data_IF_915807987307
#
_entry.id   IF_915807987307
#
_cell.length_a   1.000
_cell.length_b   1.000
_cell.length_c   1.000
_cell.angle_alpha   90.00
_cell.angle_beta   90.00
_cell.angle_gamma   90.00
#
_symmetry.space_group_name_H-M   'P 1'
#
loop_
_entity.id
_entity.type
_entity.pdbx_description
1 polymer ?
#
# COMPACT_ATOMS: atom_id res chain seq x y z
N UNK A 1 60.28 0.79 -33.30
CA UNK A 1 60.90 1.50 -32.56
C UNK A 1 60.25 2.89 -32.41
N UNK A 2 60.45 3.94 -31.67
CA UNK A 2 59.83 4.85 -31.16
C UNK A 2 58.94 5.92 -32.48
N UNK A 3 58.35 6.76 -32.62
CA UNK A 3 57.91 8.08 -31.25
C UNK A 3 56.86 9.02 -32.25
N UNK A 4 55.82 8.69 -30.78
CA UNK A 4 55.61 10.49 -29.99
C UNK A 4 55.34 11.61 -31.39
N UNK A 5 54.25 11.81 -31.50
CA UNK A 5 53.72 13.17 -30.70
C UNK A 5 53.70 14.51 -31.38
N UNK A 6 52.58 15.13 -32.07
CA UNK A 6 52.14 16.80 -32.05
C UNK A 6 50.68 16.94 -31.32
N UNK A 7 50.56 17.34 -30.57
CA UNK A 7 50.55 18.47 -30.05
C UNK A 7 50.34 20.17 -30.82
N UNK A 8 48.70 20.39 -29.82
CA UNK A 8 48.47 21.86 -30.67
C UNK A 8 47.61 22.43 -31.60
N UNK A 9 46.23 22.47 -30.86
CA UNK A 9 45.42 23.78 -30.80
C UNK A 9 44.47 24.02 -29.16
N UNK A 10 45.53 24.86 -28.61
CA UNK A 10 44.81 25.51 -27.35
C UNK A 10 43.30 26.30 -27.85
N UNK A 11 42.53 25.97 -27.12
CA UNK A 11 41.31 27.20 -26.47
C UNK A 11 40.72 26.51 -25.27
N UNK A 12 41.45 27.39 -24.62
CA UNK A 12 41.12 27.81 -22.84
C UNK A 12 39.41 27.96 -23.17
N UNK A 13 38.89 27.54 -22.46
CA UNK A 13 37.42 28.33 -21.94
C UNK A 13 37.23 28.26 -20.46
N UNK A 14 37.77 29.49 -19.86
CA UNK A 14 38.10 29.37 -18.23
C UNK A 14 36.80 30.13 -18.18
N UNK A 15 35.92 29.75 -17.92
CA UNK A 15 34.28 30.31 -17.68
C UNK A 15 34.45 29.87 -16.36
N UNK A 16 34.76 30.95 -15.17
CA UNK A 16 34.88 31.57 -14.18
C UNK A 16 33.68 30.73 -13.30
N UNK A 17 34.39 29.81 -12.20
CA UNK A 17 33.00 29.32 -10.76
C UNK A 17 32.81 30.73 -10.09
N UNK A 18 31.36 31.15 -10.41
CA UNK A 18 31.21 32.27 -9.60
C UNK A 18 30.63 31.70 -8.67
N UNK A 19 31.10 31.73 -7.42
CA UNK A 19 31.01 31.43 -6.22
C UNK A 19 29.43 32.08 -5.23
N UNK A 20 28.52 31.34 -5.65
CA UNK A 20 27.05 31.47 -4.79
C UNK A 20 27.01 30.64 -3.99
N UNK A 21 27.54 30.03 -2.77
CA UNK A 21 26.76 31.03 -1.29
C UNK A 21 25.83 29.79 -0.40
N UNK A 22 26.79 29.00 0.13
CA UNK A 22 26.03 27.99 0.87
C UNK A 22 25.29 27.23 -0.02
N UNK A 23 25.96 26.11 0.31
CA UNK A 23 26.17 24.50 0.38
C UNK A 23 25.11 24.51 1.56
N UNK A 24 23.78 25.06 1.35
CA UNK A 24 22.58 24.46 2.51
C UNK A 24 22.60 22.76 2.48
N UNK A 25 23.78 22.06 3.05
CA UNK A 25 23.51 20.79 3.54
C UNK A 25 21.87 20.13 3.66
N UNK A 26 21.18 20.29 2.90
CA UNK A 26 19.76 19.80 3.39
C UNK A 26 19.82 18.75 4.41
N UNK A 27 19.75 18.72 5.67
CA UNK A 27 19.70 17.46 6.55
C UNK A 27 18.32 16.96 6.06
N UNK A 28 19.02 15.70 5.26
CA UNK A 28 18.48 14.68 4.86
C UNK A 28 17.41 14.28 5.86
N UNK A 29 15.65 14.63 5.70
CA UNK A 29 15.06 14.53 6.95
C UNK A 29 14.68 13.22 6.28
N UNK A 30 15.49 12.53 7.54
CA UNK A 30 15.60 11.35 8.12
C UNK A 30 13.70 10.91 8.43
N UNK A 31 12.87 10.43 7.47
CA UNK A 31 11.56 9.78 7.46
C UNK A 31 11.51 9.03 9.05
N UNK A 32 11.42 9.97 9.76
CA UNK A 32 10.74 9.02 11.07
C UNK A 32 10.25 7.88 10.75
N UNK A 33 10.64 6.61 11.34
CA UNK A 33 10.10 5.49 10.80
C UNK A 33 9.03 5.03 11.50
N UNK A 34 7.97 4.72 10.73
CA UNK A 34 6.67 4.49 11.03
C UNK A 34 6.47 3.34 12.56
N UNK A 35 5.98 4.05 13.88
CA UNK A 35 5.81 3.18 14.49
C UNK A 35 4.57 1.63 14.07
N UNK A 36 5.34 0.48 13.85
CA UNK A 36 4.63 -0.76 13.09
C UNK A 36 4.34 -1.48 14.36
N UNK A 37 2.80 -1.93 14.39
CA UNK A 37 2.32 -2.64 15.54
C UNK A 37 2.95 -4.38 14.90
N UNK A 38 2.68 -4.81 16.08
CA UNK A 38 3.31 -6.72 16.73
C UNK A 38 1.93 -7.50 17.39
N UNK A 39 2.51 -8.20 16.33
CA UNK A 39 1.45 -9.40 17.11
C UNK A 39 0.29 -9.14 18.60
N UNK A 40 1.56 -8.64 19.61
CA UNK A 40 1.26 -8.50 20.55
C UNK A 40 0.21 -6.89 21.49
N UNK A 41 0.39 -6.13 20.21
CA UNK A 41 -0.33 -4.92 20.23
C UNK A 41 -1.40 -4.91 20.56
N UNK A 42 -2.57 -4.01 21.42
CA UNK A 42 -3.80 -3.87 21.19
C UNK A 42 -4.31 -2.54 21.53
N UNK A 43 -4.89 -2.67 20.73
CA UNK A 43 -5.55 -1.09 20.83
C UNK A 43 -7.06 -1.00 21.38
N UNK A 44 -7.84 -0.19 22.41
CA UNK A 44 -9.12 -0.52 22.90
C UNK A 44 -10.08 0.47 21.82
N UNK A 45 -10.83 0.07 20.99
CA UNK A 45 -11.68 1.15 19.73
C UNK A 45 -12.94 0.88 20.96
N UNK A 46 -13.59 0.86 21.82
CA UNK A 46 -14.58 0.22 22.56
C UNK A 46 -15.59 -0.82 21.83
N UNK A 47 -16.59 0.02 21.95
CA UNK A 47 -17.76 -1.03 21.15
C UNK A 47 -17.64 -0.77 20.05
N UNK A 48 -16.58 -0.02 18.96
CA UNK A 48 -16.60 0.53 17.73
C UNK A 48 -16.62 -0.67 16.48
N UNK A 49 -16.25 -1.79 16.58
CA UNK A 49 -15.94 -2.43 15.46
C UNK A 49 -16.89 -2.44 15.09
N UNK A 50 -18.37 -2.83 14.72
CA UNK A 50 -19.37 -2.92 13.82
C UNK A 50 -19.26 -2.03 12.42
N UNK A 51 -19.49 -0.62 13.55
CA UNK A 51 -18.65 0.73 12.89
C UNK A 51 -17.89 1.04 11.72
N UNK A 52 -16.79 0.79 12.60
CA UNK A 52 -15.75 0.93 11.54
C UNK A 52 -15.58 -0.20 10.30
N UNK A 53 -15.75 -1.58 10.12
CA UNK A 53 -16.54 -2.40 9.44
C UNK A 53 -17.68 -1.91 8.20
N UNK A 54 -18.34 -0.98 8.61
CA UNK A 54 -19.45 -0.78 8.14
C UNK A 54 -19.15 0.03 7.25
N UNK A 55 -18.37 1.08 7.73
CA UNK A 55 -17.49 2.47 7.17
C UNK A 55 -16.95 1.92 6.20
N UNK A 56 -15.92 1.11 6.61
CA UNK A 56 -15.22 0.88 5.84
C UNK A 56 -15.75 0.13 4.18
N UNK A 57 -16.84 -0.37 4.28
CA UNK A 57 -17.64 -1.09 3.33
C UNK A 57 -18.19 0.03 2.50
N UNK A 58 -19.10 0.70 3.35
CA UNK A 58 -19.28 2.14 2.48
C UNK A 58 -18.53 3.00 1.79
N UNK A 59 -17.70 3.52 2.36
CA UNK A 59 -16.63 4.31 1.75
C UNK A 59 -15.83 3.17 0.39
N UNK A 60 -15.35 2.32 0.83
CA UNK A 60 -14.86 1.46 -0.22
C UNK A 60 -15.30 1.31 -1.63
N UNK A 61 -16.85 1.07 -1.58
CA UNK A 61 -18.02 1.20 -2.64
C UNK A 61 -18.10 2.74 -3.45
N UNK A 62 -18.17 3.48 -2.30
CA UNK A 62 -18.43 5.09 -2.54
C UNK A 62 -16.96 5.49 -3.20
N UNK A 63 -15.83 5.02 -2.85
CA UNK A 63 -14.83 5.63 -3.31
C UNK A 63 -14.70 5.16 -5.33
N UNK A 64 -14.93 3.93 -4.90
CA UNK A 64 -15.33 3.33 -6.19
C UNK A 64 -16.06 3.32 -7.58
N UNK A 65 -16.84 4.00 -6.81
CA UNK A 65 -18.11 4.66 -7.59
C UNK A 65 -17.70 6.28 -8.06
N UNK A 66 -16.98 7.00 -7.21
CA UNK A 66 -16.99 7.99 -7.55
C UNK A 66 -15.59 8.33 -8.17
N UNK A 67 -14.51 7.67 -7.62
CA UNK A 67 -13.27 8.24 -8.62
C UNK A 67 -12.68 6.90 -9.03
N UNK A 68 -13.16 5.55 -9.24
CA UNK A 68 -12.41 4.26 -9.59
C UNK A 68 -11.36 3.70 -9.07
N UNK A 69 -10.40 3.85 -9.83
CA UNK A 69 -9.13 2.59 -9.08
C UNK A 69 -9.01 2.32 -7.93
N UNK A 70 -9.58 0.79 -8.08
CA UNK A 70 -9.86 -0.27 -7.08
C UNK A 70 -8.88 -0.68 -5.79
N UNK A 71 -7.55 -0.22 -6.09
CA UNK A 71 -6.64 -0.24 -5.13
C UNK A 71 -6.47 1.03 -4.25
N UNK A 72 -6.62 2.07 -4.97
CA UNK A 72 -6.30 3.09 -4.18
C UNK A 72 -7.93 3.43 -3.24
N UNK A 73 -9.27 3.14 -4.02
CA UNK A 73 -10.21 2.95 -3.23
C UNK A 73 -10.37 2.13 -2.12
N UNK A 74 -9.89 1.03 -2.36
CA UNK A 74 -10.01 0.11 -1.30
C UNK A 74 -9.11 0.70 0.11
N UNK A 75 -7.87 1.15 -0.15
CA UNK A 75 -6.94 1.94 0.77
C UNK A 75 -7.44 2.48 1.70
N UNK A 76 -7.54 3.93 0.68
CA UNK A 76 -8.26 5.13 1.20
C UNK A 76 -9.30 4.66 2.25
N UNK A 77 -10.48 3.81 1.53
CA UNK A 77 -11.10 3.29 2.43
C UNK A 77 -10.96 2.67 3.76
N UNK A 78 -10.46 1.86 4.17
CA UNK A 78 -9.27 1.38 5.07
C UNK A 78 -8.64 2.49 5.79
N UNK A 79 -7.60 3.06 5.06
CA UNK A 79 -6.92 4.20 5.58
C UNK A 79 -8.04 5.78 6.89
N UNK A 80 -9.04 5.60 6.49
CA UNK A 80 -10.24 6.98 6.71
C UNK A 80 -11.18 5.70 7.55
N UNK A 81 -11.51 4.62 7.90
CA UNK A 81 -12.32 4.29 8.67
C UNK A 81 -11.15 3.61 9.93
N UNK A 82 -10.41 2.77 9.75
CA UNK A 82 -9.43 2.37 10.67
C UNK A 82 -8.79 3.45 10.97
N UNK A 83 -8.56 3.40 12.52
CA UNK A 83 -7.99 4.64 13.50
C UNK A 83 -7.11 4.60 13.44
N UNK A 84 -6.16 3.42 13.40
CA UNK A 84 -4.48 3.02 13.34
C UNK A 84 -3.89 2.36 12.57
N UNK A 85 -4.49 2.59 10.69
CA UNK A 85 -3.71 2.37 9.29
C UNK A 85 -3.63 3.77 9.36
N UNK A 86 -2.24 3.72 9.16
CA UNK A 86 -1.44 5.36 8.85
C UNK A 86 -2.07 5.49 7.01
N UNK A 87 -2.03 7.59 7.41
CA UNK A 87 -2.85 7.72 5.98
C UNK A 87 -1.59 7.76 5.20
N UNK A 88 -0.46 7.41 4.69
CA UNK A 88 0.61 7.59 4.46
C UNK A 88 0.34 7.79 3.13
N UNK A 89 0.90 9.26 2.68
CA UNK A 89 0.68 9.63 1.02
C UNK A 89 1.41 8.94 0.34
N UNK A 90 2.81 8.34 0.45
CA UNK A 90 3.38 7.72 -0.39
C UNK A 90 2.98 6.51 -0.71
N UNK A 91 2.18 5.33 0.41
CA UNK A 91 1.12 4.28 0.15
C UNK A 91 0.46 4.52 -0.54
N UNK A 92 -0.38 5.65 -0.11
CA UNK A 92 -1.43 6.29 -1.48
C UNK A 92 -1.16 6.12 -2.74
N UNK A 93 0.11 6.46 -3.20
CA UNK A 93 0.26 6.89 -4.45
C UNK A 93 0.92 5.92 -4.84
N UNK A 94 1.51 4.87 -4.00
CA UNK A 94 2.11 3.79 -4.83
C UNK A 94 1.38 2.56 -4.83
N UNK A 95 -0.17 2.87 -4.53
CA UNK A 95 -1.35 1.81 -4.64
C UNK A 95 -2.33 2.29 -6.25
N UNK A 96 -1.80 3.26 -6.75
CA UNK A 96 -2.08 3.87 -8.11
C UNK A 96 -2.33 2.79 -9.41
N UNK A 97 -1.24 2.54 -9.67
CA UNK A 97 -0.89 1.57 -10.68
C UNK A 97 -1.06 -0.24 -10.23
N UNK A 98 -1.72 0.02 -9.16
CA UNK A 98 -2.03 -1.53 -8.92
C UNK A 98 -3.63 -1.72 -9.34
N UNK A 99 -4.13 -0.87 -9.71
CA UNK A 99 -5.45 -0.99 -10.31
C UNK A 99 -5.57 -2.15 -11.63
N UNK A 100 -6.81 -2.59 -11.99
CA UNK A 100 -7.19 -3.15 -12.99
C UNK A 100 -6.09 -4.54 -13.30
N UNK A 101 -5.78 -5.44 -12.06
CA UNK A 101 -4.75 -6.42 -11.82
C UNK A 101 -3.18 -5.61 -12.10
N UNK A 102 -2.63 -4.82 -11.89
CA UNK A 102 -1.99 -4.10 -11.79
C UNK A 102 -1.29 -3.80 -13.52
N UNK A 103 -2.25 -3.67 -14.48
CA UNK A 103 -1.85 -2.61 -15.54
C UNK A 103 -2.97 -2.39 -16.25
N UNK A 104 -4.44 -2.77 -15.98
CA UNK A 104 -5.62 -2.59 -16.63
C UNK A 104 -5.74 -4.03 -17.88
N UNK A 105 -4.44 -4.72 -17.79
CA UNK A 105 -4.61 -6.07 -18.17
C UNK A 105 -5.16 -7.01 -17.63
N UNK A 106 -6.02 -6.95 -16.29
CA UNK A 106 -6.43 -7.57 -15.49
C UNK A 106 -5.85 -8.95 -15.02
N UNK A 107 -4.65 -9.37 -15.75
CA UNK A 107 -4.12 -10.79 -15.79
C UNK A 107 -3.34 -10.77 -14.54
N UNK A 108 -3.46 -10.19 -13.13
CA UNK A 108 -2.74 -10.20 -12.06
C UNK A 108 -3.77 -9.98 -10.87
N UNK A 109 -3.39 -9.92 -10.08
CA UNK A 109 -4.43 -9.89 -8.51
C UNK A 109 -5.12 -8.76 -8.37
N UNK A 110 -6.43 -9.16 -8.11
CA UNK A 110 -7.52 -7.90 -7.56
C UNK A 110 -6.99 -6.61 -6.95
N UNK A 111 -7.78 -5.68 -7.64
CA UNK A 111 -6.79 -4.30 -6.68
C UNK A 111 -7.16 -4.24 -5.87
N UNK A 112 -7.93 -4.07 -5.49
CA UNK A 112 -9.05 -4.13 -3.76
C UNK A 112 -8.16 -4.81 -3.03
N UNK A 113 -8.02 -6.22 -3.31
CA UNK A 113 -7.15 -7.13 -2.43
C UNK A 113 -5.54 -6.69 -2.10
N UNK A 114 -5.17 -6.25 -3.56
CA UNK A 114 -3.87 -5.39 -3.48
C UNK A 114 -3.80 -4.32 -2.60
N UNK A 115 -5.24 -3.40 -2.64
CA UNK A 115 -5.11 -2.26 -1.48
C UNK A 115 -5.30 -2.69 -0.17
N UNK A 116 -5.87 -4.04 -0.20
CA UNK A 116 -5.90 -4.26 1.57
C UNK A 116 -4.13 -4.92 2.25
N UNK A 117 -3.75 -5.42 1.40
CA UNK A 117 -2.24 -5.95 1.46
C UNK A 117 -1.47 -4.51 1.59
N UNK A 118 -1.67 -3.84 1.44
CA UNK A 118 -0.96 -2.35 1.17
C UNK A 118 -1.16 -1.56 2.28
N UNK A 119 -2.51 -1.78 3.05
CA UNK A 119 -3.05 -1.14 4.15
C UNK A 119 -2.66 -2.05 5.73
N UNK A 120 -2.23 -3.81 5.49
CA UNK A 120 -2.11 -4.17 6.71
C UNK A 120 0.21 -4.03 6.56
N UNK A 121 0.43 -3.84 5.34
CA UNK A 121 2.04 -3.92 5.17
C UNK A 121 2.28 -2.65 6.08
N UNK A 122 1.43 -1.56 5.80
CA UNK A 122 1.51 -0.19 6.67
C UNK A 122 1.64 -0.28 7.79
N UNK A 123 0.84 -1.06 8.41
CA UNK A 123 0.59 -1.47 9.93
C UNK A 123 2.04 -2.26 10.93
N UNK A 124 1.93 -3.70 10.22
CA UNK A 124 2.79 -4.29 10.73
C UNK A 124 3.80 -5.24 9.59
N UNK A 125 4.01 -4.52 8.73
CA UNK A 125 4.82 -4.44 7.41
C UNK A 125 6.40 -4.91 8.06
N UNK A 126 7.58 -5.05 7.46
CA UNK A 126 9.37 -5.23 7.60
C UNK A 126 9.65 -4.11 6.83
N UNK A 127 10.53 -3.24 7.68
CA UNK A 127 10.55 -1.67 7.38
C UNK A 127 12.29 -2.76 6.55
N UNK A 128 13.11 -2.06 6.03
CA UNK A 128 14.82 -2.49 5.65
C UNK A 128 15.55 -2.88 6.47
N UNK A 129 15.42 -1.80 7.71
CA UNK A 129 16.10 -2.27 8.91
C UNK A 129 15.87 -3.95 9.51
N UNK A 130 14.78 -4.80 9.14
CA UNK A 130 14.40 -5.50 10.12
C UNK A 130 14.02 -6.58 8.99
N UNK A 131 13.90 -6.73 7.51
CA UNK A 131 13.52 -7.13 6.56
C UNK A 131 14.53 -8.65 6.20
N UNK A 132 15.48 -8.79 7.00
CA UNK A 132 16.52 -9.93 7.30
C UNK A 132 15.75 -10.98 7.69
N UNK A 133 15.29 -11.50 8.53
CA UNK A 133 14.53 -12.38 9.17
C UNK A 133 13.72 -13.48 8.30
N UNK A 134 14.04 -14.58 8.67
CA UNK A 134 13.85 -15.24 7.65
C UNK A 134 13.32 -16.75 8.13
N UNK A 135 11.96 -16.63 8.16
CA UNK A 135 10.84 -17.64 8.92
C UNK A 135 9.23 -17.81 8.45
N UNK A 136 8.48 -18.29 8.99
CA UNK A 136 7.27 -18.45 8.58
C UNK A 136 6.38 -17.09 8.05
N UNK A 137 5.61 -17.25 7.53
CA UNK A 137 4.37 -15.95 7.27
C UNK A 137 4.54 -15.17 8.70
N UNK A 138 5.30 -13.95 7.79
CA UNK A 138 4.79 -12.57 9.01
C UNK A 138 3.64 -12.70 9.30
N UNK A 139 3.06 -11.90 10.69
CA UNK A 139 1.83 -11.31 10.71
C UNK A 139 0.98 -10.80 9.57
N UNK A 140 1.35 -10.00 8.54
CA UNK A 140 0.92 -9.35 7.51
C UNK A 140 0.66 -10.39 6.88
N UNK A 141 1.24 -11.19 6.38
CA UNK A 141 0.77 -12.25 5.24
C UNK A 141 0.15 -13.14 6.23
N UNK A 142 -0.66 -13.55 6.99
CA UNK A 142 -1.58 -13.93 7.77
C UNK A 142 -2.69 -13.37 7.86
N UNK A 143 -3.01 -12.05 8.10
CA UNK A 143 -4.07 -11.25 7.74
C UNK A 143 -4.24 -11.28 6.25
N UNK A 144 -3.55 -10.75 5.54
CA UNK A 144 -3.69 -10.64 4.57
C UNK A 144 -4.50 -11.96 3.59
N UNK A 145 -3.86 -13.08 4.23
CA UNK A 145 -4.60 -14.47 4.02
C UNK A 145 -5.98 -14.86 4.83
N UNK A 146 -6.53 -14.04 6.05
CA UNK A 146 -7.57 -14.11 6.20
C UNK A 146 -8.83 -13.59 4.75
N UNK A 147 -8.07 -12.13 4.29
CA UNK A 147 -9.03 -11.32 3.25
C UNK A 147 -9.18 -12.29 2.29
N UNK A 148 -7.75 -12.84 1.56
CA UNK A 148 -8.01 -13.96 0.60
C UNK A 148 -8.97 -14.75 0.97
N UNK A 149 -9.01 -15.17 1.74
CA UNK A 149 -9.99 -16.62 2.40
C UNK A 149 -11.48 -16.46 1.68
N UNK A 150 -11.75 -14.79 2.06
CA UNK A 150 -12.87 -14.07 1.93
C UNK A 150 -13.46 -14.23 0.33
N UNK A 151 -12.14 -13.48 -0.45
CA UNK A 151 -12.02 -13.74 -1.80
C UNK A 151 -11.95 -14.91 -2.67
N UNK A 152 -11.50 -16.06 -2.02
CA UNK A 152 -11.63 -17.58 -2.82
C UNK A 152 -13.23 -18.17 -2.25
N UNK A 153 -13.93 -17.97 -0.95
CA UNK A 153 -15.05 -18.08 -0.63
C UNK A 153 -15.99 -17.47 -1.53
N UNK A 154 -16.13 -16.37 -1.72
CA UNK A 154 -17.29 -14.82 -2.23
C UNK A 154 -16.87 -15.58 -3.96
N UNK A 155 -15.47 -15.51 -4.40
CA UNK A 155 -15.64 -15.21 -6.10
C UNK A 155 -14.48 -16.20 -6.82
N UNK A 156 -14.06 -17.27 -5.82
CA UNK A 156 -13.35 -18.46 -6.28
C UNK A 156 -11.74 -18.39 -6.09
N UNK A 157 -11.63 -16.73 -6.32
CA UNK A 157 -9.74 -16.58 -5.92
C UNK A 157 -9.61 -15.39 -6.00
N UNK A 158 -8.43 -14.45 -6.35
CA UNK A 158 -8.20 -12.96 -6.33
C UNK A 158 -7.92 -12.67 -7.64
N UNK A 159 -8.28 -13.08 -8.86
CA UNK A 159 -7.56 -12.78 -9.99
C UNK A 159 -8.54 -11.63 -10.82
N UNK A 160 -8.08 -10.57 -11.04
CA UNK A 160 -8.30 -9.32 -11.21
C UNK A 160 -9.85 -9.94 -12.09
N UNK A 161 -9.49 -10.68 -13.62
CA UNK A 161 -10.30 -10.75 -14.83
C UNK A 161 -11.23 -12.24 -14.45
N UNK A 162 -11.02 -12.99 -13.46
CA UNK A 162 -11.91 -13.86 -13.22
C UNK A 162 -13.22 -13.23 -12.19
N UNK A 163 -12.67 -12.22 -11.11
CA UNK A 163 -13.63 -11.43 -10.46
C UNK A 163 -14.66 -10.62 -11.39
N UNK A 164 -13.83 -9.91 -11.73
CA UNK A 164 -14.54 -8.71 -12.85
C UNK A 164 -15.35 -9.40 -13.64
N UNK A 165 -15.13 -10.48 -14.18
CA UNK A 165 -16.16 -11.51 -15.51
C UNK A 165 -17.20 -11.93 -14.48
N UNK A 166 -17.08 -12.58 -13.17
CA UNK A 166 -18.39 -12.85 -12.10
C UNK A 166 -19.13 -11.66 -12.20
N UNK A 167 -18.55 -10.61 -11.92
CA UNK A 167 -19.38 -9.12 -11.40
C UNK A 167 -20.30 -8.53 -12.66
N UNK A 168 -19.84 -8.89 -13.55
CA UNK A 168 -20.12 -7.98 -14.59
C UNK A 168 -19.58 -6.75 -14.92
N UNK A 169 -18.53 -6.84 -14.70
CA UNK A 169 -17.40 -5.18 -14.72
C UNK A 169 -17.58 -4.36 -13.39
N UNK A 170 -18.54 -4.56 -12.41
CA UNK A 170 -19.08 -3.98 -11.74
C UNK A 170 -18.49 -3.95 -10.20
N UNK A 171 -17.41 -3.15 -9.77
CA UNK A 171 -16.01 -3.76 -9.27
C UNK A 171 -16.76 -2.93 -7.54
N UNK A 172 -17.95 -2.14 -7.77
CA UNK A 172 -17.77 -1.30 -6.40
C UNK A 172 -17.97 -1.93 -5.29
N UNK A 173 -19.09 -2.97 -5.33
CA UNK A 173 -19.04 -4.02 -3.80
C UNK A 173 -17.24 -4.91 -3.91
N UNK A 174 -17.18 -4.81 -5.30
CA UNK A 174 -16.39 -5.80 -4.61
C UNK A 174 -14.75 -5.14 -3.44
N UNK A 175 -15.25 -3.95 -4.27
CA UNK A 175 -13.95 -3.01 -3.20
C UNK A 175 -14.45 -2.69 -2.06
N UNK A 176 -16.16 -2.40 -1.85
CA UNK A 176 -16.43 -2.48 -0.39
C UNK A 176 -16.25 -3.60 0.34
N UNK A 177 -16.70 -4.71 0.26
CA UNK A 177 -16.36 -6.02 0.71
C UNK A 177 -14.58 -6.21 1.28
N UNK A 178 -14.07 -5.77 0.57
CA UNK A 178 -12.43 -6.52 0.56
C UNK A 178 -12.05 -4.64 1.66
N UNK A 179 -12.68 -3.68 1.43
CA UNK A 179 -12.30 -3.18 2.72
C UNK A 179 -12.78 -3.38 3.97
N UNK A 180 -14.38 -4.18 3.97
CA UNK A 180 -14.92 -4.59 5.07
C UNK A 180 -14.11 -5.70 5.78
N UNK A 181 -13.49 -7.11 5.43
CA UNK A 181 -12.67 -7.91 5.35
C UNK A 181 -11.37 -7.39 5.94
N UNK A 182 -10.50 -6.51 5.33
CA UNK A 182 -9.73 -6.08 5.86
C UNK A 182 -9.56 -5.41 6.76
N UNK A 183 -10.60 -4.28 7.14
CA UNK A 183 -10.44 -3.72 8.72
C UNK A 183 -11.23 -5.08 9.82
N UNK A 184 -12.03 -5.79 9.20
CA UNK A 184 -12.60 -6.91 10.63
C UNK A 184 -11.15 -7.81 10.66
N UNK A 185 -10.36 -7.83 9.79
CA UNK A 185 -9.13 -8.87 10.07
C UNK A 185 -8.33 -8.32 10.92
N UNK A 186 -7.93 -6.69 10.64
CA UNK A 186 -7.36 -5.67 11.67
C UNK A 186 -7.39 -5.49 12.37
N UNK A 187 -8.89 -4.95 13.05
CA UNK A 187 -9.37 -5.04 14.34
C UNK A 187 -9.48 -6.29 15.23
N UNK A 188 -9.61 -7.20 14.57
CA UNK A 188 -9.56 -8.93 14.98
C UNK A 188 -8.18 -9.23 15.90
N UNK A 189 -7.12 -8.54 15.40
CA UNK A 189 -5.81 -8.73 15.59
C UNK A 189 -5.52 -7.52 16.47
N UNK A 190 -5.49 -5.95 16.33
CA UNK A 190 -5.23 -5.13 16.91
C UNK A 190 -5.60 -4.79 17.55
N UNK A 191 -7.17 -5.41 18.21
CA UNK A 191 -7.83 -4.42 19.04
C UNK A 191 -9.13 -5.65 20.12
N UNK A 192 -9.94 -5.00 20.46
CA UNK A 192 -10.39 -5.56 22.03
C UNK A 192 -11.56 -6.46 21.04
N UNK A 193 -11.94 -6.07 19.94
CA UNK A 193 -13.31 -6.39 19.06
C UNK A 193 -13.36 -7.97 18.75
N UNK A 194 -14.36 -8.03 18.74
CA UNK A 194 -14.95 -9.77 19.25
C UNK A 194 -16.34 -9.51 17.60
N UNK A 195 -16.26 -10.32 17.17
CA UNK A 195 -17.28 -11.06 16.01
C UNK A 195 -18.75 -11.37 16.18
#
# INVERSE_FOLDING_TARGET
>A
MASRTDRSRRRTFLQTVTACGAAACLPALAAETPRLLTENDRIDIGGKGKEIIDNAYRAGREYMEKYGNCAQSALGAIQDSVPFVPKDELVFLASTPLSGGATRTRNASCGAFTGCGLAIGSVCGRSRANYTAKGAAPLPGQLLLQVHDNFVSTYGNVICTDIRTKVGGKCADVVGKAAAWCAEALLKQFTNYKA
#
